data_IF_624867250014
#
_entry.id   IF_624867250014
#
_cell.length_a   1.000
_cell.length_b   1.000
_cell.length_c   1.000
_cell.angle_alpha   90.00
_cell.angle_beta   90.00
_cell.angle_gamma   90.00
#
_symmetry.space_group_name_H-M   'P 1'
#
loop_
_entity.id
_entity.type
_entity.pdbx_description
1 polymer ?
#
# COMPACT_ATOMS: atom_id res chain seq x y z
N UNK A 1 1.20 24.84 41.60
CA UNK A 1 2.45 24.03 41.24
C UNK A 1 2.48 23.20 39.85
N UNK A 2 3.27 24.03 38.91
CA UNK A 2 2.81 23.81 37.65
C UNK A 2 3.84 22.71 37.23
N UNK A 3 3.57 21.35 37.01
CA UNK A 3 4.45 20.19 36.13
C UNK A 3 4.98 20.22 35.05
N UNK A 4 5.74 20.82 34.52
CA UNK A 4 6.05 21.16 33.26
C UNK A 4 7.09 19.89 33.23
N UNK A 5 6.33 18.67 31.70
CA UNK A 5 7.26 17.49 31.75
C UNK A 5 7.81 17.78 30.57
N UNK A 6 9.01 18.05 30.48
CA UNK A 6 9.96 18.07 29.43
C UNK A 6 10.60 16.87 28.98
N UNK A 7 9.52 16.86 27.59
CA UNK A 7 9.86 15.29 26.88
C UNK A 7 10.97 15.36 26.22
N UNK A 8 12.35 14.90 26.73
CA UNK A 8 13.83 14.73 26.23
C UNK A 8 12.75 13.91 24.49
N UNK A 9 12.70 14.60 23.01
CA UNK A 9 12.76 13.70 22.26
C UNK A 9 14.25 13.45 21.60
N UNK A 10 15.20 12.19 22.15
CA UNK A 10 16.20 11.60 21.67
C UNK A 10 15.94 11.55 20.20
N UNK A 11 16.59 12.19 19.74
CA UNK A 11 17.04 12.15 17.97
C UNK A 11 17.60 10.82 17.52
N UNK A 12 17.20 10.08 17.44
CA UNK A 12 18.16 8.63 17.06
C UNK A 12 18.86 9.38 15.81
N UNK A 13 20.24 9.38 16.33
CA UNK A 13 21.40 9.76 14.85
C UNK A 13 21.73 8.53 14.64
N UNK A 14 21.94 7.83 13.54
CA UNK A 14 21.92 6.93 12.64
C UNK A 14 23.78 7.31 12.35
N UNK A 15 24.80 6.95 13.16
CA UNK A 15 26.53 6.95 12.76
C UNK A 15 26.26 6.40 10.86
N UNK A 16 26.22 7.25 9.65
CA UNK A 16 26.31 7.03 8.73
C UNK A 16 27.82 7.04 8.17
N UNK A 17 28.70 6.95 8.88
CA UNK A 17 30.17 6.84 8.82
C UNK A 17 30.54 5.38 8.68
N UNK A 18 29.62 4.63 9.24
CA UNK A 18 29.95 2.93 9.42
C UNK A 18 29.77 2.32 7.90
N UNK A 19 29.21 3.11 7.34
CA UNK A 19 29.11 2.55 5.74
C UNK A 19 29.35 3.28 4.59
N UNK A 20 30.55 4.12 5.27
CA UNK A 20 31.29 4.81 4.24
C UNK A 20 32.24 3.96 2.84
N UNK A 21 32.03 2.77 3.64
CA UNK A 21 32.99 1.44 2.81
C UNK A 21 32.30 0.89 1.57
N UNK A 22 31.14 1.42 1.65
CA UNK A 22 30.33 0.19 0.87
C UNK A 22 29.97 1.21 -0.20
N UNK A 23 30.50 1.58 -1.66
CA UNK A 23 30.68 1.75 -2.65
C UNK A 23 29.32 2.27 -3.21
N UNK A 24 28.38 1.41 -3.12
CA UNK A 24 27.19 1.39 -3.54
C UNK A 24 26.47 2.48 -2.59
N UNK A 25 26.24 3.00 -1.04
CA UNK A 25 26.15 3.59 -0.05
C UNK A 25 26.16 5.30 -0.58
N UNK A 26 27.05 5.12 -0.84
CA UNK A 26 27.65 7.16 -1.35
C UNK A 26 26.85 7.51 -2.37
N UNK A 27 26.66 7.12 -3.30
CA UNK A 27 25.91 7.24 -4.43
C UNK A 27 24.61 7.36 -4.37
N UNK A 28 23.81 6.16 -4.16
CA UNK A 28 22.43 6.27 -3.59
C UNK A 28 22.25 5.36 -2.25
N UNK A 29 22.00 6.14 -0.90
CA UNK A 29 22.01 5.48 0.33
C UNK A 29 20.68 4.87 0.23
N UNK A 30 19.70 5.82 -0.16
CA UNK A 30 17.87 5.14 0.28
C UNK A 30 18.00 3.58 -0.34
N UNK A 31 18.28 3.90 -1.81
CA UNK A 31 18.17 2.72 -2.92
C UNK A 31 19.34 1.43 -2.25
N UNK A 32 20.45 1.67 -1.22
CA UNK A 32 21.19 0.62 -0.91
C UNK A 32 20.18 0.26 0.59
N UNK A 33 19.51 0.84 1.03
CA UNK A 33 18.65 0.48 2.19
C UNK A 33 17.14 -0.64 1.35
N UNK A 34 16.91 -0.54 0.43
CA UNK A 34 15.87 -1.23 -0.33
C UNK A 34 16.44 -2.71 0.05
N UNK A 35 17.73 -3.33 0.03
CA UNK A 35 18.31 -4.54 -0.03
C UNK A 35 17.66 -5.22 1.25
N UNK A 36 17.28 -4.18 2.44
CA UNK A 36 17.07 -4.91 3.61
C UNK A 36 15.97 -4.93 3.55
N UNK A 37 14.97 -4.82 2.82
CA UNK A 37 13.17 -4.71 2.58
C UNK A 37 12.90 -6.19 1.52
N UNK A 38 12.23 -6.68 2.18
CA UNK A 38 11.46 -7.89 1.46
C UNK A 38 10.75 -6.99 0.54
N UNK A 39 10.01 -7.24 -0.55
CA UNK A 39 9.52 -6.72 -1.44
C UNK A 39 8.63 -7.30 -2.11
N UNK A 40 7.21 -7.69 -2.32
CA UNK A 40 6.48 -8.03 -2.35
C UNK A 40 5.46 -7.24 -3.75
N UNK A 41 4.64 -7.85 -4.54
CA UNK A 41 3.47 -7.07 -5.13
C UNK A 41 2.25 -7.33 -5.13
N UNK A 42 1.23 -6.43 -4.85
CA UNK A 42 -0.31 -7.02 -4.55
C UNK A 42 -0.93 -7.07 -5.83
N UNK A 43 -1.67 -8.07 -6.09
CA UNK A 43 -2.69 -8.21 -7.30
C UNK A 43 -3.83 -8.11 -6.79
N UNK A 44 -4.36 -6.99 -7.03
CA UNK A 44 -5.68 -7.21 -6.51
C UNK A 44 -6.85 -7.54 -7.26
N UNK A 45 -7.81 -8.26 -6.24
CA UNK A 45 -8.95 -9.22 -7.07
C UNK A 45 -9.39 -8.23 -8.35
N UNK A 46 -9.45 -8.85 -9.28
CA UNK A 46 -10.30 -8.24 -10.56
C UNK A 46 -11.89 -7.72 -10.11
N UNK A 47 -12.19 -7.31 -10.42
CA UNK A 47 -13.51 -6.40 -10.25
C UNK A 47 -14.94 -6.83 -10.52
N UNK A 48 -15.00 -8.44 -10.46
CA UNK A 48 -16.05 -9.52 -11.12
C UNK A 48 -16.37 -10.10 -9.43
N UNK A 49 -15.79 -9.17 -8.86
CA UNK A 49 -16.30 -9.89 -7.19
C UNK A 49 -17.27 -9.03 -6.72
N UNK A 50 -18.51 -9.29 -6.78
CA UNK A 50 -19.67 -8.07 -6.31
C UNK A 50 -19.49 -7.68 -4.94
N UNK A 51 -19.36 -6.45 -4.07
CA UNK A 51 -19.86 -6.39 -2.73
C UNK A 51 -21.39 -6.21 -2.93
N UNK A 52 -21.94 -7.66 -2.74
CA UNK A 52 -23.15 -7.43 -2.37
C UNK A 52 -23.59 -8.11 -1.15
N UNK A 53 -23.19 -7.90 -0.27
CA UNK A 53 -23.75 -7.83 1.30
C UNK A 53 -24.80 -7.81 1.14
N UNK A 54 -25.89 -8.78 0.74
CA UNK A 54 -27.21 -7.79 1.14
C UNK A 54 -28.36 -9.54 1.23
N UNK A 55 -29.05 -9.15 2.21
CA UNK A 55 -30.37 -9.59 3.09
C UNK A 55 -30.69 -10.41 2.07
N UNK A 56 -30.63 -11.77 3.12
CA UNK A 56 -32.30 -12.91 3.01
C UNK A 56 -33.52 -12.64 2.36
N UNK A 57 -33.74 -12.82 1.27
CA UNK A 57 -35.01 -12.87 0.16
C UNK A 57 -34.57 -13.92 -0.55
N UNK A 58 -35.44 -15.02 -0.13
CA UNK A 58 -36.10 -16.66 -0.79
C UNK A 58 -36.95 -16.10 -2.43
N UNK A 59 -35.85 -16.62 -3.14
CA UNK A 59 -37.08 -17.08 -4.45
C UNK A 59 -36.09 -18.00 -5.40
N UNK A 60 -36.20 -19.63 -5.11
CA UNK A 60 -37.04 -20.93 -5.98
C UNK A 60 -36.14 -21.30 -7.07
N UNK A 61 -36.49 -22.50 -7.29
CA UNK A 61 -35.95 -23.38 -7.62
C UNK A 61 -35.86 -23.47 -9.61
N UNK A 62 -34.76 -23.38 -10.04
CA UNK A 62 -34.54 -24.02 -11.17
C UNK A 62 -33.47 -24.39 -11.40
N UNK A 63 -33.48 -26.07 -12.05
CA UNK A 63 -32.04 -26.76 -12.44
C UNK A 63 -31.32 -26.15 -13.16
N UNK A 64 -30.47 -26.77 -13.42
CA UNK A 64 -29.49 -26.20 -15.10
C UNK A 64 -29.40 -26.51 -16.42
N UNK A 65 -28.90 -25.71 -16.92
CA UNK A 65 -28.44 -26.62 -18.48
C UNK A 65 -27.13 -26.14 -19.03
N UNK A 66 -26.29 -27.09 -19.20
CA UNK A 66 -25.13 -26.80 -19.42
C UNK A 66 -24.63 -26.03 -20.64
N UNK A 67 -24.16 -25.24 -21.17
CA UNK A 67 -23.69 -24.86 -22.21
C UNK A 67 -22.33 -23.98 -22.47
N UNK A 68 -21.48 -23.66 -22.57
CA UNK A 68 -20.17 -23.65 -22.98
C UNK A 68 -19.92 -22.23 -22.88
N UNK A 69 -19.08 -21.49 -21.76
CA UNK A 69 -18.12 -20.52 -22.53
C UNK A 69 -17.06 -20.29 -22.11
N UNK A 70 -15.87 -20.60 -23.23
CA UNK A 70 -14.74 -20.74 -22.77
C UNK A 70 -14.06 -19.18 -21.82
N UNK A 71 -13.30 -19.81 -20.88
CA UNK A 71 -13.03 -19.05 -20.01
C UNK A 71 -11.54 -18.32 -20.53
N UNK A 72 -12.03 -17.28 -20.97
CA UNK A 72 -11.04 -15.90 -21.35
C UNK A 72 -10.35 -15.96 -20.25
N UNK A 73 -9.13 -15.91 -19.39
CA UNK A 73 -8.43 -15.92 -18.66
C UNK A 73 -8.12 -14.42 -18.91
N UNK A 74 -9.22 -13.53 -17.94
CA UNK A 74 -9.03 -11.64 -17.61
C UNK A 74 -7.47 -11.84 -17.51
N UNK A 75 -6.46 -10.86 -18.12
CA UNK A 75 -5.24 -10.75 -17.55
C UNK A 75 -5.35 -10.67 -15.89
N UNK A 76 -4.82 -10.92 -15.33
CA UNK A 76 -4.75 -10.74 -13.46
C UNK A 76 -4.61 -8.76 -13.62
N UNK A 77 -5.23 -8.01 -12.72
CA UNK A 77 -4.46 -6.77 -13.15
C UNK A 77 -3.23 -6.72 -12.39
N UNK A 78 -2.27 -5.60 -13.37
CA UNK A 78 -0.72 -5.66 -13.22
C UNK A 78 -0.87 -5.44 -11.20
N UNK A 79 0.41 -5.79 -10.84
CA UNK A 79 0.95 -5.80 -9.59
C UNK A 79 1.06 -4.20 -9.24
N UNK A 80 0.20 -3.48 -9.07
CA UNK A 80 0.15 -2.20 -9.32
C UNK A 80 1.12 -1.56 -7.84
N UNK A 81 0.72 -2.27 -6.93
CA UNK A 81 1.39 -1.87 -5.42
C UNK A 81 2.37 -2.46 -4.68
N UNK A 82 3.07 -1.91 -4.64
CA UNK A 82 4.39 -2.79 -3.40
C UNK A 82 3.91 -2.88 -2.34
N UNK A 83 4.19 -4.25 -1.74
CA UNK A 83 4.50 -4.45 -0.40
C UNK A 83 5.96 -4.41 -0.06
N UNK A 84 6.97 -3.41 0.48
CA UNK A 84 7.88 -3.78 1.37
C UNK A 84 7.98 -3.99 2.79
N UNK A 85 8.34 -4.97 3.11
CA UNK A 85 8.19 -5.61 4.81
C UNK A 85 10.05 -5.01 4.93
N UNK A 86 10.03 -4.37 5.92
CA UNK A 86 11.45 -4.13 6.98
C UNK A 86 12.03 -5.47 7.89
N UNK A 87 12.94 -5.16 8.32
CA UNK A 87 13.43 -6.33 8.77
C UNK A 87 12.43 -6.32 10.30
N UNK A 88 12.39 -5.47 11.27
CA UNK A 88 11.56 -5.23 12.29
C UNK A 88 9.64 -5.72 11.57
N UNK A 89 9.45 -6.26 10.60
CA UNK A 89 7.99 -6.90 9.64
C UNK A 89 7.15 -5.61 9.84
N UNK A 90 7.18 -4.67 9.82
CA UNK A 90 6.39 -3.55 9.52
C UNK A 90 6.63 -3.59 7.96
N UNK A 91 5.12 -3.34 7.12
CA UNK A 91 4.96 -3.75 5.80
C UNK A 91 4.72 -2.30 5.21
N UNK A 92 5.55 -1.35 4.77
CA UNK A 92 5.21 0.10 3.71
C UNK A 92 4.79 -0.73 2.65
N UNK A 93 3.45 0.50 2.51
CA UNK A 93 2.50 0.51 1.09
C UNK A 93 2.69 1.60 0.16
N UNK A 94 2.61 1.15 -0.89
CA UNK A 94 3.28 2.19 -2.15
C UNK A 94 3.01 1.64 -3.68
N UNK A 95 3.20 2.83 -4.45
CA UNK A 95 3.09 2.48 -5.85
C UNK A 95 4.53 1.68 -6.44
N UNK A 96 3.90 0.88 -7.08
CA UNK A 96 5.50 -0.06 -8.44
C UNK A 96 5.29 0.71 -8.91
N UNK A 97 6.80 0.60 -9.36
CA UNK A 97 6.98 1.43 -10.31
C UNK A 97 6.43 1.12 -11.97
N UNK A 98 5.76 0.38 -12.15
CA UNK A 98 4.83 -0.16 -12.83
C UNK A 98 3.68 -0.02 -13.02
N UNK A 99 3.36 1.00 -12.16
CA UNK A 99 2.25 1.63 -12.23
C UNK A 99 1.84 3.07 -13.05
N UNK A 100 0.89 3.08 -13.85
CA UNK A 100 0.48 3.48 -14.99
C UNK A 100 0.64 5.23 -14.66
N UNK A 101 0.13 5.31 -13.43
CA UNK A 101 0.66 7.20 -12.81
C UNK A 101 1.92 6.84 -13.01
N UNK A 102 2.91 6.36 -12.62
CA UNK A 102 4.02 6.53 -12.52
C UNK A 102 5.11 6.56 -14.26
N UNK A 103 4.34 5.62 -14.91
CA UNK A 103 4.53 5.72 -16.38
C UNK A 103 4.40 6.96 -17.23
N UNK A 104 5.71 7.33 -17.78
CA UNK A 104 4.98 8.62 -18.50
C UNK A 104 4.34 8.71 -19.99
N UNK A 105 4.86 7.53 -20.53
CA UNK A 105 4.26 6.93 -21.65
C UNK A 105 2.77 6.73 -21.06
N UNK A 106 2.28 6.70 -20.11
CA UNK A 106 0.98 6.50 -19.91
C UNK A 106 0.17 7.43 -20.19
N UNK A 107 0.63 8.76 -19.66
CA UNK A 107 0.55 9.86 -19.03
C UNK A 107 -0.94 10.43 -19.91
N UNK A 108 -0.32 10.52 -21.39
CA UNK A 108 -1.67 10.85 -21.89
C UNK A 108 -3.14 9.91 -21.92
N UNK A 109 -2.82 9.24 -21.80
CA UNK A 109 -3.90 7.91 -21.48
C UNK A 109 -4.91 8.29 -19.60
N UNK A 110 -3.91 8.12 -18.57
CA UNK A 110 -4.38 8.74 -17.30
C UNK A 110 -3.92 9.66 -16.49
N UNK A 111 -3.42 10.39 -16.99
CA UNK A 111 -3.70 11.91 -16.79
C UNK A 111 -2.39 12.08 -16.06
N UNK A 112 -2.44 13.42 -15.10
CA UNK A 112 -1.61 13.50 -13.60
C UNK A 112 -2.46 13.45 -12.55
N UNK A 113 -2.01 12.98 -11.43
CA UNK A 113 -2.46 12.80 -10.40
C UNK A 113 -3.18 14.45 -10.09
N UNK A 114 -4.49 14.39 -9.46
CA UNK A 114 -5.00 16.01 -9.67
C UNK A 114 -5.17 15.78 -7.59
N UNK A 115 -5.76 14.63 -6.70
CA UNK A 115 -5.73 14.17 -5.37
C UNK A 115 -5.41 13.13 -5.11
N UNK A 116 -5.36 12.93 -3.82
CA UNK A 116 -5.49 11.75 -2.94
C UNK A 116 -6.02 12.26 -1.91
N UNK A 117 -7.51 10.80 -1.44
CA UNK A 117 -8.31 11.23 -0.79
C UNK A 117 -8.03 9.90 0.21
N UNK A 118 -7.66 10.06 1.17
CA UNK A 118 -7.80 8.84 2.14
C UNK A 118 -8.99 8.37 2.28
N UNK A 119 -9.59 7.24 2.82
CA UNK A 119 -10.69 6.56 3.43
C UNK A 119 -10.78 7.10 4.80
N UNK A 120 -12.31 7.86 5.14
CA UNK A 120 -12.60 8.35 6.01
C UNK A 120 -11.74 7.59 7.68
N UNK A 121 -12.10 6.55 6.97
CA UNK A 121 -11.82 5.08 8.84
C UNK A 121 -10.02 5.02 8.96
N UNK A 122 -9.55 5.33 7.51
CA UNK A 122 -7.89 5.56 7.66
C UNK A 122 -7.92 7.07 8.27
N UNK A 123 -7.94 7.67 7.74
CA UNK A 123 -7.83 9.12 8.06
C UNK A 123 -8.12 9.63 9.65
N UNK A 124 -9.30 8.92 10.06
CA UNK A 124 -9.82 8.98 11.40
C UNK A 124 -9.13 8.27 12.46
N UNK A 125 -8.36 7.32 12.25
CA UNK A 125 -7.26 5.94 12.57
C UNK A 125 -6.49 6.64 13.55
N UNK A 126 -6.49 7.47 14.52
CA UNK A 126 -5.71 8.54 15.68
C UNK A 126 -4.68 7.24 16.52
N UNK A 127 -3.70 6.94 15.98
CA UNK A 127 -2.57 6.00 16.64
C UNK A 127 -2.01 7.05 18.11
N UNK A 128 -2.82 7.48 19.21
CA UNK A 128 -2.21 7.96 19.91
C UNK A 128 -2.32 7.29 21.35
N UNK A 129 -0.80 7.52 21.87
CA UNK A 129 -0.85 6.69 23.48
C UNK A 129 -0.07 5.34 23.78
N UNK A 130 0.79 5.23 24.38
CA UNK A 130 1.69 4.04 24.97
C UNK A 130 0.54 2.75 24.71
N UNK A 131 -0.87 2.79 24.77
CA UNK A 131 -1.53 1.49 24.54
C UNK A 131 -1.79 1.12 22.83
N UNK A 132 -1.83 2.07 22.04
CA UNK A 132 -2.32 1.96 20.55
C UNK A 132 -3.62 1.16 20.60
N UNK A 133 -4.55 1.75 21.42
CA UNK A 133 -5.82 1.09 22.10
C UNK A 133 -6.96 1.40 20.98
N UNK A 134 -6.64 1.94 19.56
CA UNK A 134 -7.80 2.26 18.77
C UNK A 134 -6.88 2.34 17.19
N UNK A 135 -5.91 1.73 16.99
CA UNK A 135 -5.52 1.56 15.87
C UNK A 135 -6.25 0.36 14.75
N UNK A 136 -6.95 1.13 13.57
CA UNK A 136 -7.70 -0.09 13.22
C UNK A 136 -6.55 -0.97 12.72
N UNK A 137 -7.95 -2.58 12.13
CA UNK A 137 -7.18 -3.40 11.90
C UNK A 137 -7.91 -3.65 10.28
N UNK A 138 -6.89 -3.57 9.07
CA UNK A 138 -6.81 -3.85 7.95
C UNK A 138 -7.00 -5.07 7.48
N UNK A 139 -7.89 -5.52 6.34
CA UNK A 139 -7.55 -6.43 5.67
C UNK A 139 -6.76 -6.37 4.20
N UNK A 140 -6.29 -7.44 3.71
CA UNK A 140 -5.67 -6.95 2.55
C UNK A 140 -6.20 -6.53 1.08
N UNK A 141 -7.55 -6.66 0.95
CA UNK A 141 -8.42 -6.01 0.20
C UNK A 141 -8.78 -3.89 0.59
N UNK A 142 -8.78 -3.58 2.04
CA UNK A 142 -9.35 -2.79 2.37
C UNK A 142 -9.17 -1.87 1.64
N UNK A 143 -9.73 -0.75 1.34
CA UNK A 143 -8.97 1.09 0.80
C UNK A 143 -8.43 1.26 1.16
N UNK A 144 -7.25 2.10 0.78
CA UNK A 144 -6.69 2.95 2.51
C UNK A 144 -7.30 4.20 1.47
N UNK A 145 -6.71 4.51 0.26
CA UNK A 145 -6.53 5.94 -0.58
C UNK A 145 -7.45 5.71 -2.04
N UNK A 146 -7.96 6.99 -2.23
CA UNK A 146 -8.30 6.83 -3.85
C UNK A 146 -7.48 8.01 -4.43
N UNK A 147 -6.93 7.80 -5.84
CA UNK A 147 -5.53 8.81 -6.34
C UNK A 147 -6.63 9.10 -7.70
N UNK A 148 -6.60 9.71 -7.28
CA UNK A 148 -7.81 10.86 -8.70
C UNK A 148 -6.92 11.28 -9.49
N UNK A 149 -7.10 11.19 -10.88
CA UNK A 149 -6.45 12.02 -11.89
C UNK A 149 -7.15 12.98 -12.62
N UNK A 150 -6.17 14.27 -13.33
CA UNK A 150 -7.30 15.33 -13.73
C UNK A 150 -8.24 15.08 -15.32
N UNK A 151 -7.87 13.73 -15.72
CA UNK A 151 -8.38 12.30 -16.28
C UNK A 151 -9.87 12.25 -16.31
N UNK A 152 -10.14 11.92 -14.74
CA UNK A 152 -11.36 11.58 -14.14
C UNK A 152 -10.97 10.39 -13.54
N UNK A 153 -9.58 9.56 -14.22
CA UNK A 153 -9.72 8.24 -13.29
C UNK A 153 -9.18 7.93 -12.12
N UNK A 154 -9.83 6.64 -11.40
CA UNK A 154 -9.45 6.48 -10.00
C UNK A 154 -8.63 5.79 -9.90
N UNK A 155 -7.35 4.69 -9.19
CA UNK A 155 -6.73 3.90 -8.64
C UNK A 155 -7.11 3.86 -7.20
N UNK A 156 -7.64 2.51 -6.70
CA UNK A 156 -8.08 2.35 -5.40
C UNK A 156 -7.02 1.52 -5.06
N UNK A 157 -6.17 2.31 -4.34
CA UNK A 157 -5.03 1.83 -2.81
C UNK A 157 -5.52 0.99 -1.55
N UNK A 158 -5.46 -0.22 -1.80
CA UNK A 158 -5.34 -1.30 -0.77
C UNK A 158 -3.95 -1.64 0.25
N UNK A 159 -4.90 -2.27 1.43
CA UNK A 159 -4.17 -2.36 2.62
C UNK A 159 -3.33 -3.47 2.03
N UNK A 160 -3.22 -4.18 1.43
CA UNK A 160 -2.39 -5.37 0.30
C UNK A 160 -1.88 -6.47 1.58
N UNK A 161 -1.79 -6.28 2.97
CA UNK A 161 -1.34 -6.89 3.87
C UNK A 161 -2.46 -7.31 5.18
N UNK A 162 -3.01 -7.94 6.03
CA UNK A 162 -3.47 -8.13 6.90
C UNK A 162 -3.04 -7.52 8.13
N UNK A 163 -3.14 -6.45 8.59
CA UNK A 163 -2.46 -5.73 9.83
C UNK A 163 -3.00 -4.55 10.11
N UNK A 164 -2.79 -4.56 11.48
CA UNK A 164 -2.84 -2.91 11.89
C UNK A 164 -2.20 -1.87 11.18
N UNK A 165 -3.16 -1.11 11.12
CA UNK A 165 -2.33 0.68 10.62
C UNK A 165 -1.78 1.08 11.65
N UNK A 166 -0.44 1.60 11.20
CA UNK A 166 0.31 1.85 12.04
C UNK A 166 0.29 3.78 12.24
N UNK A 167 0.04 4.15 10.44
CA UNK A 167 0.54 5.11 9.93
C UNK A 167 0.16 5.63 8.58
N UNK A 168 -0.56 6.80 8.31
CA UNK A 168 -0.54 6.34 6.40
C UNK A 168 -0.29 8.21 6.11
N UNK A 169 0.19 8.79 5.22
CA UNK A 169 1.13 9.51 5.16
C UNK A 169 0.07 10.61 4.42
N UNK A 170 -0.17 11.45 5.57
CA UNK A 170 -1.31 12.49 4.93
C UNK A 170 -0.82 13.80 4.44
N UNK A 171 1.03 13.78 4.15
CA UNK A 171 1.32 14.84 3.59
C UNK A 171 0.75 14.40 1.79
N UNK A 172 0.21 13.78 1.41
CA UNK A 172 -0.10 12.94 0.30
C UNK A 172 -1.42 13.44 -0.38
N UNK A 173 -2.43 13.83 0.54
CA UNK A 173 -3.58 14.44 0.55
C UNK A 173 -3.20 16.33 0.36
N UNK A 174 -2.55 16.96 1.08
CA UNK A 174 -1.49 18.25 0.66
C UNK A 174 -0.74 18.22 -0.34
N UNK A 175 0.05 17.00 -0.71
CA UNK A 175 0.86 17.34 -2.10
C UNK A 175 1.06 16.28 -2.22
N UNK A 176 0.23 15.65 -3.38
CA UNK A 176 -0.01 14.90 -4.11
C UNK A 176 1.56 14.18 -5.27
N UNK A 177 2.30 15.38 -5.66
CA UNK A 177 3.80 15.74 -6.24
C UNK A 177 4.24 15.03 -5.80
N UNK A 178 4.28 14.27 -4.21
CA UNK A 178 5.43 13.28 -3.78
C UNK A 178 5.26 12.55 -4.61
N UNK A 179 3.94 11.57 -4.81
CA UNK A 179 4.69 10.33 -6.03
C UNK A 179 5.74 10.51 -7.10
N UNK A 180 5.71 11.49 -7.63
CA UNK A 180 7.13 11.73 -8.58
C UNK A 180 7.78 11.98 -8.33
N UNK A 181 8.42 13.14 -7.57
CA UNK A 181 9.14 13.47 -7.26
C UNK A 181 9.41 13.40 -6.21
N UNK A 182 9.42 12.69 -4.70
CA UNK A 182 10.25 12.06 -3.58
C UNK A 182 9.19 10.51 -3.79
N UNK A 183 8.87 10.27 -4.41
CA UNK A 183 8.58 8.39 -4.66
C UNK A 183 8.89 7.62 -3.07
N UNK A 184 10.10 7.33 -2.59
CA UNK A 184 11.03 6.92 -1.48
C UNK A 184 10.28 7.84 -0.17
N UNK A 185 9.46 8.98 -0.43
CA UNK A 185 8.72 9.64 0.84
C UNK A 185 7.07 9.26 0.79
N UNK A 186 6.68 9.01 -0.66
CA UNK A 186 5.48 8.60 -0.84
C UNK A 186 4.91 7.57 -0.56
N UNK A 187 4.99 6.68 0.48
CA UNK A 187 4.43 5.33 1.11
C UNK A 187 2.55 6.03 1.16
N UNK A 188 1.71 4.95 0.85
CA UNK A 188 0.38 5.31 1.59
C UNK A 188 -0.11 4.78 2.93
N UNK A 189 0.62 3.88 3.83
CA UNK A 189 0.63 3.29 4.52
C UNK A 189 2.15 2.38 5.41
N UNK A 190 1.89 2.53 6.48
CA UNK A 190 2.47 1.91 7.28
C UNK A 190 1.95 0.76 8.21
N UNK A 191 1.78 -0.85 7.84
CA UNK A 191 0.88 -1.51 8.69
C UNK A 191 1.85 -3.04 9.47
N UNK A 192 1.79 -2.89 10.51
CA UNK A 192 1.93 -4.13 11.11
C UNK A 192 1.21 -5.41 11.26
N UNK A 193 1.53 -6.72 10.22
CA UNK A 193 1.11 -7.44 10.56
C UNK A 193 0.86 -8.56 11.36
N UNK A 194 -0.75 -8.94 11.47
CA UNK A 194 -1.40 -10.01 12.51
C UNK A 194 -0.50 -11.10 12.64
N UNK A 195 0.51 -11.29 12.10
CA UNK A 195 1.38 -12.45 12.42
C UNK A 195 2.62 -12.56 11.99
N UNK A 196 4.02 -13.10 12.02
CA UNK A 196 5.12 -13.48 12.08
C UNK A 196 5.52 -13.84 10.73
N UNK A 197 4.30 -15.14 10.45
CA UNK A 197 4.64 -16.14 8.92
C UNK A 197 4.51 -15.24 8.02
N UNK A 198 5.88 -15.27 7.11
CA UNK A 198 5.91 -14.32 5.79
C UNK A 198 5.15 -14.84 4.94
N UNK A 199 4.56 -16.11 5.06
CA UNK A 199 3.93 -16.56 3.68
C UNK A 199 2.26 -16.29 3.80
N UNK A 200 2.20 -15.92 5.62
CA UNK A 200 0.61 -15.50 5.37
C UNK A 200 0.52 -13.91 5.22
N UNK A 201 1.50 -13.03 5.59
CA UNK A 201 2.10 -11.79 5.20
C UNK A 201 1.65 -11.55 3.80
N UNK A 202 1.99 -12.11 2.92
CA UNK A 202 2.23 -12.59 1.79
C UNK A 202 1.21 -13.12 1.09
N UNK A 203 0.07 -13.52 1.85
CA UNK A 203 -0.53 -14.32 0.90
C UNK A 203 -1.46 -13.88 -0.61
N UNK A 204 -1.65 -12.90 -0.25
CA UNK A 204 -2.34 -11.74 -1.77
C UNK A 204 -1.12 -11.24 -2.13
N UNK A 205 0.00 -11.40 -2.21
CA UNK A 205 1.62 -10.90 -2.80
C UNK A 205 1.95 -12.00 -3.25
N UNK A 206 2.47 -11.59 -4.82
CA UNK A 206 3.50 -12.37 -5.27
C UNK A 206 5.18 -11.80 -5.86
N UNK A 207 6.54 -12.21 -5.89
CA UNK A 207 7.30 -11.59 -6.08
C UNK A 207 7.39 -11.36 -7.80
N UNK A 208 8.20 -10.26 -8.09
CA UNK A 208 8.16 -9.31 -9.34
C UNK A 208 8.62 -10.70 -10.09
N UNK A 209 8.28 -11.36 -11.25
CA UNK A 209 8.70 -11.76 -11.87
C UNK A 209 9.35 -10.88 -12.70
N UNK A 210 10.46 -11.16 -12.85
CA UNK A 210 11.36 -10.36 -14.24
C UNK A 210 10.78 -10.24 -15.65
N UNK A 211 9.84 -9.95 -16.16
CA UNK A 211 10.13 -9.33 -17.15
C UNK A 211 10.71 -8.30 -17.59
N UNK A 212 12.23 -8.44 -17.79
CA UNK A 212 12.70 -7.69 -18.84
C UNK A 212 12.83 -7.43 -20.54
#
# INVERSE_FOLDING_TARGET
>A
MSHMHTGSSVDITYDLAAYAHLDAWQAQPLRFLDRYFTTRYYCAPSSSSSDSATQKRKLDQISPDPSDHSESSVPLPPAWQYVRMAPNKLCVIGLASVHPLLDPSCQATVGRVARVEFVQQVADAQVRGKKKRGAQRLAPDTPVCLVHTDKGLVFTIRASVHGQLVEWNARLALTPELLYTHPEQAFFAIIKPGTLDNAKIFDRCHEQTDAL
#
